data_IF_893425065088
#
_entry.id   IF_893425065088
#
_cell.length_a   1.000
_cell.length_b   1.000
_cell.length_c   1.000
_cell.angle_alpha   90.00
_cell.angle_beta   90.00
_cell.angle_gamma   90.00
#
_symmetry.space_group_name_H-M   'P 1'
#
loop_
_entity.id
_entity.type
_entity.pdbx_description
1 polymer ?
#
# COMPACT_ATOMS: atom_id res chain seq x y z
N UNK A 1 -3.26 17.60 -24.99
CA UNK A 1 -2.38 18.20 -24.04
C UNK A 1 -1.19 16.85 -24.71
N UNK A 2 0.01 17.52 -25.01
CA UNK A 2 1.38 17.17 -25.33
C UNK A 2 1.75 16.21 -24.15
N UNK A 3 2.75 15.02 -24.32
CA UNK A 3 3.16 14.44 -22.90
C UNK A 3 4.05 15.43 -22.57
N UNK A 4 4.36 16.08 -21.22
CA UNK A 4 5.39 16.80 -21.39
C UNK A 4 6.66 16.02 -20.94
N UNK A 5 7.62 16.56 -22.01
CA UNK A 5 8.65 16.10 -22.31
C UNK A 5 9.66 15.96 -21.19
N UNK A 6 9.44 14.32 -20.73
CA UNK A 6 10.10 13.86 -19.47
C UNK A 6 11.15 12.80 -19.89
N UNK A 7 12.12 12.85 -19.27
CA UNK A 7 13.27 11.33 -20.12
C UNK A 7 12.31 9.95 -19.54
N UNK A 8 10.90 9.85 -19.33
CA UNK A 8 10.25 8.86 -18.63
C UNK A 8 9.86 8.37 -20.84
N UNK A 9 9.66 9.38 -21.35
CA UNK A 9 8.48 9.23 -22.42
C UNK A 9 9.18 9.26 -23.87
N UNK A 10 9.67 8.68 -24.38
CA UNK A 10 9.84 8.17 -25.86
C UNK A 10 9.32 8.59 -27.03
N UNK A 11 8.71 8.98 -27.88
CA UNK A 11 7.83 9.61 -29.01
C UNK A 11 9.21 8.94 -29.78
N UNK A 12 9.20 7.05 -30.20
CA UNK A 12 9.97 6.67 -31.43
C UNK A 12 9.84 7.76 -32.60
N UNK A 13 10.72 8.21 -32.84
CA UNK A 13 10.97 9.07 -34.60
C UNK A 13 10.24 8.56 -35.47
N UNK A 14 9.96 7.46 -35.61
CA UNK A 14 9.16 6.73 -36.58
C UNK A 14 8.29 5.85 -36.22
N UNK A 15 7.92 5.62 -35.23
CA UNK A 15 6.84 4.37 -34.89
C UNK A 15 5.53 5.23 -34.19
N UNK A 16 4.19 4.74 -34.54
CA UNK A 16 3.09 5.28 -33.46
C UNK A 16 2.91 4.37 -32.41
N UNK A 17 3.80 5.25 -31.59
CA UNK A 17 4.29 4.37 -30.39
C UNK A 17 4.76 4.55 -29.15
N UNK A 18 3.94 4.38 -28.01
CA UNK A 18 4.67 4.96 -26.59
C UNK A 18 5.43 4.20 -25.72
N UNK A 19 6.65 4.46 -25.60
CA UNK A 19 7.11 3.47 -24.60
C UNK A 19 7.17 4.05 -23.40
N UNK A 20 7.41 3.49 -21.91
CA UNK A 20 7.29 3.81 -21.33
C UNK A 20 8.35 2.67 -20.57
N UNK A 21 9.70 3.44 -20.36
CA UNK A 21 10.75 2.42 -19.73
C UNK A 21 10.35 1.65 -18.03
N UNK A 22 9.99 2.10 -17.07
CA UNK A 22 9.91 2.32 -16.12
C UNK A 22 8.48 2.83 -14.95
N UNK A 23 7.49 1.81 -15.03
CA UNK A 23 6.12 1.95 -14.44
C UNK A 23 5.79 2.22 -13.26
N UNK A 24 5.79 3.63 -12.78
CA UNK A 24 5.47 4.04 -11.55
C UNK A 24 4.04 4.48 -11.69
N UNK A 25 3.23 3.86 -10.50
CA UNK A 25 1.75 3.86 -10.35
C UNK A 25 1.48 5.11 -10.31
N UNK A 26 2.42 5.96 -9.31
CA UNK A 26 1.90 7.41 -8.88
C UNK A 26 1.71 8.29 -9.74
N UNK A 27 2.78 7.99 -11.48
CA UNK A 27 2.57 9.33 -12.22
C UNK A 27 2.32 8.93 -13.55
N UNK A 28 1.87 7.19 -13.66
CA UNK A 28 2.01 6.97 -14.94
C UNK A 28 0.35 5.90 -15.22
N UNK A 29 -0.24 6.19 -13.61
CA UNK A 29 -1.49 5.83 -13.57
C UNK A 29 -2.12 6.67 -14.26
N UNK A 30 -3.09 5.99 -15.42
CA UNK A 30 -4.51 6.96 -16.02
C UNK A 30 -4.94 7.27 -17.40
N UNK A 31 -5.33 7.57 -18.10
CA UNK A 31 -5.56 7.69 -19.63
C UNK A 31 -4.97 8.38 -20.28
N UNK A 32 -4.61 7.48 -21.64
CA UNK A 32 -3.89 7.74 -22.95
C UNK A 32 -5.01 7.64 -23.79
N UNK A 33 -3.95 8.80 -24.98
CA UNK A 33 -4.59 9.10 -25.90
C UNK A 33 -3.95 9.55 -26.84
N UNK A 34 -4.15 9.33 -27.98
CA UNK A 34 -3.02 9.65 -29.17
C UNK A 34 -4.10 10.68 -30.13
N UNK A 35 -2.92 11.92 -30.82
CA UNK A 35 -3.53 12.54 -31.42
C UNK A 35 -2.83 13.11 -33.06
N UNK A 36 -3.13 12.70 -34.12
CA UNK A 36 -1.92 13.10 -35.21
C UNK A 36 -2.16 14.83 -35.20
N UNK A 37 -1.11 15.35 -35.82
CA UNK A 37 -0.89 16.63 -36.46
C UNK A 37 -0.11 16.53 -37.34
N UNK A 38 -0.67 17.08 -38.52
CA UNK A 38 0.33 17.63 -39.92
C UNK A 38 0.15 19.01 -40.08
N UNK A 39 0.47 19.54 -41.53
CA UNK A 39 0.05 21.09 -41.62
C UNK A 39 -0.91 21.87 -42.05
N UNK A 40 -2.15 20.66 -41.79
CA UNK A 40 -3.53 20.96 -41.92
C UNK A 40 -4.19 21.59 -40.56
N UNK A 41 -3.75 20.82 -39.51
CA UNK A 41 -3.75 21.08 -37.71
C UNK A 41 -3.57 19.75 -37.11
N UNK A 42 -4.56 19.67 -35.92
CA UNK A 42 -4.37 18.55 -35.25
C UNK A 42 -6.05 17.86 -35.67
N UNK A 43 -5.53 16.19 -36.10
CA UNK A 43 -6.75 15.45 -36.15
C UNK A 43 -7.34 15.21 -34.64
N UNK A 44 -8.52 14.32 -34.37
CA UNK A 44 -9.41 13.71 -33.66
C UNK A 44 -8.22 12.83 -32.45
N UNK A 45 -8.79 13.01 -31.33
CA UNK A 45 -8.61 12.24 -30.36
C UNK A 45 -8.65 10.69 -30.99
N UNK A 46 -7.79 9.74 -30.52
CA UNK A 46 -7.79 8.20 -30.34
C UNK A 46 -9.09 8.03 -29.14
N UNK A 47 -9.72 7.06 -29.20
CA UNK A 47 -10.22 6.31 -28.07
C UNK A 47 -9.18 6.43 -26.89
N UNK A 48 -9.70 6.55 -25.48
CA UNK A 48 -9.16 6.76 -24.38
C UNK A 48 -8.74 5.23 -24.03
N UNK A 49 -7.65 4.81 -23.61
CA UNK A 49 -6.84 3.60 -22.94
C UNK A 49 -6.67 3.83 -21.41
N UNK A 50 -6.93 3.51 -20.56
CA UNK A 50 -6.83 3.33 -19.00
C UNK A 50 -5.40 2.40 -18.59
N UNK A 51 -4.44 3.23 -18.79
CA UNK A 51 -3.23 2.49 -17.77
C UNK A 51 -3.49 2.21 -16.56
N UNK A 52 -3.54 0.97 -16.15
CA UNK A 52 -3.86 0.32 -14.73
C UNK A 52 -2.47 0.02 -14.35
N UNK A 53 -1.44 0.42 -13.62
CA UNK A 53 -0.59 -0.75 -12.83
C UNK A 53 -0.61 -1.24 -11.73
N UNK A 54 -0.44 -2.13 -11.47
CA UNK A 54 -0.40 -3.05 -10.24
C UNK A 54 1.15 -2.60 -9.23
N UNK A 55 0.67 -2.98 -8.25
CA UNK A 55 1.91 -2.52 -7.15
C UNK A 55 1.75 -3.11 -5.85
N UNK A 56 2.68 -3.41 -4.97
CA UNK A 56 2.74 -4.02 -3.59
C UNK A 56 1.95 -3.13 -2.60
N UNK A 57 1.22 -3.41 -1.42
CA UNK A 57 0.92 -2.53 -0.57
C UNK A 57 1.83 -1.34 -0.42
N UNK A 58 1.20 -0.03 0.12
CA UNK A 58 2.27 0.90 0.53
C UNK A 58 1.90 0.76 2.35
N UNK A 59 2.29 0.24 2.84
CA UNK A 59 1.56 -0.24 4.37
C UNK A 59 1.93 1.33 5.23
N UNK A 60 1.48 1.56 5.96
CA UNK A 60 1.13 2.54 7.70
C UNK A 60 1.08 1.56 8.26
N UNK A 61 1.43 2.55 9.75
CA UNK A 61 1.31 2.11 11.15
C UNK A 61 0.61 3.13 12.04
N UNK A 62 0.14 3.26 12.68
CA UNK A 62 -0.77 4.23 13.97
C UNK A 62 -0.54 3.59 14.96
N UNK A 63 0.23 4.28 16.17
CA UNK A 63 -0.33 4.44 17.75
C UNK A 63 -0.63 5.40 18.11
N UNK A 64 -1.97 5.80 18.68
CA UNK A 64 -2.80 6.60 19.19
C UNK A 64 -1.59 7.06 20.79
N UNK A 65 -0.36 6.99 20.78
CA UNK A 65 0.11 7.00 22.68
C UNK A 65 0.38 5.56 23.09
N UNK A 66 0.58 5.89 24.15
CA UNK A 66 0.92 4.80 25.34
C UNK A 66 -0.77 4.01 25.73
N UNK A 67 -0.72 2.86 26.19
CA UNK A 67 -1.52 2.25 27.03
C UNK A 67 -1.11 1.75 28.38
N UNK A 68 -2.87 2.22 29.26
CA UNK A 68 -2.03 1.49 30.84
C UNK A 68 -2.56 0.14 30.82
N UNK A 69 -1.54 -0.09 31.65
CA UNK A 69 -1.77 -1.85 31.97
C UNK A 69 -3.15 -2.57 32.66
N UNK A 70 -3.96 -3.52 31.67
CA UNK A 70 -4.99 -3.84 31.92
C UNK A 70 -5.85 -3.12 30.78
N UNK A 71 -5.71 -2.44 30.30
CA UNK A 71 -6.69 -1.24 28.98
C UNK A 71 -6.60 -2.22 27.72
N UNK A 72 -7.13 -2.04 26.77
CA UNK A 72 -6.96 -2.56 25.44
C UNK A 72 -6.25 -1.77 24.63
N UNK A 73 -5.73 -2.03 23.29
CA UNK A 73 -4.91 -1.07 22.20
C UNK A 73 -5.14 -1.66 21.05
N UNK A 74 -5.48 -0.82 20.39
CA UNK A 74 -5.48 -1.06 18.84
C UNK A 74 -4.37 -0.23 18.11
N UNK A 75 -3.95 -1.07 17.35
CA UNK A 75 -2.57 -0.62 16.65
C UNK A 75 -3.27 -0.76 15.37
N UNK A 76 -3.30 0.39 14.54
CA UNK A 76 -4.16 0.95 13.57
C UNK A 76 -3.03 0.38 12.28
N UNK A 77 -3.70 -0.52 11.25
CA UNK A 77 -2.61 -0.94 10.02
C UNK A 77 -3.37 -0.67 8.69
N UNK A 78 -3.13 -0.03 7.88
CA UNK A 78 -3.70 0.50 6.63
C UNK A 78 -2.94 1.00 5.86
N UNK A 79 -3.39 0.26 4.36
CA UNK A 79 -2.55 0.33 3.04
C UNK A 79 -3.27 0.97 1.79
N UNK A 80 -2.47 1.32 1.11
CA UNK A 80 -3.33 1.92 -0.60
C UNK A 80 -2.06 0.02 -1.02
N UNK A 81 -2.87 -0.04 -1.93
CA UNK A 81 -2.71 -1.70 -3.18
C UNK A 81 -3.43 -1.79 -4.23
N UNK A 82 -2.71 -2.30 -5.33
CA UNK A 82 -2.98 -2.71 -6.27
C UNK A 82 -2.96 -4.18 -6.97
N UNK A 83 -3.33 -5.07 -7.44
CA UNK A 83 -4.77 -5.68 -6.18
C UNK A 83 -4.85 -5.39 -4.92
N UNK A 84 -5.97 -5.94 -4.43
CA UNK A 84 -6.08 -5.36 -3.12
C UNK A 84 -5.30 -6.48 -2.35
N UNK A 85 -5.39 -6.09 -0.85
CA UNK A 85 -4.51 -6.83 -0.25
C UNK A 85 -5.23 -8.12 -0.05
N UNK A 86 -4.76 -9.71 -0.02
CA UNK A 86 -4.78 -11.05 -0.02
C UNK A 86 -4.43 -11.53 1.17
N UNK A 87 -3.41 -11.26 1.75
CA UNK A 87 -2.99 -11.38 2.98
C UNK A 87 -2.44 -10.53 3.88
N UNK A 88 -2.63 -10.97 5.31
CA UNK A 88 -2.36 -9.77 6.70
C UNK A 88 -1.49 -10.56 7.35
N UNK A 89 -0.60 -10.39 7.96
CA UNK A 89 0.58 -10.93 9.16
C UNK A 89 1.35 -9.75 9.84
N UNK A 90 0.76 -10.14 11.18
CA UNK A 90 1.52 -9.21 12.68
C UNK A 90 2.41 -9.99 13.08
N UNK A 91 3.36 -9.13 13.50
CA UNK A 91 4.97 -9.90 14.18
C UNK A 91 4.83 -9.02 15.33
N UNK A 92 5.03 -9.59 16.60
CA UNK A 92 5.78 -9.09 17.51
C UNK A 92 7.52 -9.08 17.85
N UNK A 93 7.84 -8.52 17.57
CA UNK A 93 9.41 -8.43 17.46
C UNK A 93 9.59 -9.27 16.23
N UNK A 94 10.08 -10.26 15.86
CA UNK A 94 10.22 -11.67 15.55
C UNK A 94 9.43 -12.46 15.02
N UNK A 95 8.49 -12.96 16.14
CA UNK A 95 7.33 -13.52 16.06
C UNK A 95 6.06 -13.36 15.80
N UNK A 96 5.71 -14.63 15.33
CA UNK A 96 4.10 -14.32 14.17
C UNK A 96 3.31 -14.19 15.07
N UNK A 97 2.18 -13.39 15.44
CA UNK A 97 1.51 -13.61 15.86
C UNK A 97 0.14 -14.46 15.68
N UNK A 98 -0.56 -15.20 16.80
CA UNK A 98 -1.59 -16.10 15.69
C UNK A 98 -2.94 -15.86 16.28
N UNK A 99 -3.37 -14.68 15.70
CA UNK A 99 -4.51 -14.15 15.73
C UNK A 99 -5.76 -15.14 15.68
N UNK A 100 -6.18 -16.88 15.30
CA UNK A 100 -7.12 -17.40 15.43
C UNK A 100 -6.96 -17.93 16.56
N UNK A 101 -5.83 -18.24 16.83
CA UNK A 101 -5.81 -19.38 18.32
C UNK A 101 -5.33 -18.65 19.54
N UNK A 102 -4.82 -17.35 19.69
CA UNK A 102 -4.67 -16.31 20.51
C UNK A 102 -5.98 -15.85 20.83
N UNK A 103 -5.91 -15.71 21.95
CA UNK A 103 -7.56 -15.20 22.54
C UNK A 103 -6.95 -13.50 22.92
N UNK A 104 -5.80 -13.31 23.15
CA UNK A 104 -5.28 -12.09 23.38
C UNK A 104 -5.28 -11.06 22.61
N UNK A 105 -5.28 -11.62 21.07
CA UNK A 105 -5.87 -10.52 19.79
C UNK A 105 -6.58 -10.52 19.24
N UNK A 106 -7.15 -9.93 18.85
CA UNK A 106 -8.10 -9.54 17.33
C UNK A 106 -7.63 -8.95 16.55
N UNK A 107 -8.59 -8.87 15.24
CA UNK A 107 -8.20 -8.71 13.79
C UNK A 107 -7.45 -8.88 13.42
N UNK A 108 -5.98 -7.78 12.82
CA UNK A 108 -5.21 -8.84 11.66
C UNK A 108 -5.63 -9.65 10.62
N UNK A 109 -6.98 -9.14 10.22
CA UNK A 109 -7.12 -10.15 8.74
C UNK A 109 -7.39 -9.58 7.66
N UNK A 110 -7.75 -9.88 6.60
CA UNK A 110 -7.55 -8.88 5.01
C UNK A 110 -8.99 -8.17 5.32
N UNK A 111 -10.05 -8.34 6.75
CA UNK A 111 -11.04 -7.81 6.34
C UNK A 111 -11.19 -6.45 7.65
N UNK A 112 -9.89 -7.19 8.28
CA UNK A 112 -9.34 -6.21 9.53
C UNK A 112 -7.79 -5.94 9.90
N UNK A 113 -7.76 -5.65 8.79
CA UNK A 113 -6.21 -5.71 9.18
C UNK A 113 -5.53 -5.04 9.72
N UNK A 114 -6.63 -4.16 10.71
CA UNK A 114 -5.80 -3.57 11.99
C UNK A 114 -5.58 -4.48 13.80
N UNK A 115 -4.67 -4.56 14.26
CA UNK A 115 -4.39 -5.73 15.42
C UNK A 115 -4.89 -4.65 16.84
N UNK A 116 -5.84 -5.36 17.21
CA UNK A 116 -6.58 -5.62 18.63
C UNK A 116 -6.18 -6.07 20.01
N UNK A 117 -4.85 -5.77 21.07
CA UNK A 117 -4.21 -6.77 22.16
C UNK A 117 -5.28 -6.08 22.91
N UNK A 118 -5.67 -7.02 23.55
CA UNK A 118 -6.67 -7.40 24.62
C UNK A 118 -5.68 -7.22 26.51
N UNK A 119 -6.70 -6.77 27.46
CA UNK A 119 -6.28 -6.91 28.41
C UNK A 119 -4.45 -6.90 28.72
N UNK A 120 -3.81 -5.50 27.88
CA UNK A 120 -2.40 -5.60 28.03
C UNK A 120 -1.27 -5.31 29.24
N UNK A 121 -0.83 -6.12 29.15
CA UNK A 121 0.35 -6.52 30.44
C UNK A 121 1.79 -5.82 29.98
N UNK A 122 2.70 -5.35 30.66
CA UNK A 122 3.80 -4.91 30.71
C UNK A 122 4.68 -5.84 30.02
N UNK A 123 4.25 -6.80 29.62
CA UNK A 123 5.31 -8.07 28.76
C UNK A 123 4.70 -7.84 27.45
N UNK A 124 4.00 -7.24 26.93
CA UNK A 124 3.10 -6.99 25.96
C UNK A 124 4.11 -5.47 24.96
N UNK A 125 5.04 -4.85 25.79
CA UNK A 125 5.44 -3.49 25.28
C UNK A 125 6.71 -4.05 24.13
N UNK A 126 6.92 -3.47 23.32
CA UNK A 126 7.77 -4.44 22.49
C UNK A 126 7.33 -3.83 20.93
N UNK A 127 8.55 -3.83 19.78
CA UNK A 127 7.48 -3.70 18.54
C UNK A 127 6.90 -4.61 17.95
N UNK A 128 5.82 -4.07 17.14
CA UNK A 128 4.53 -4.99 16.43
C UNK A 128 4.91 -4.51 15.24
N UNK A 129 5.18 -5.52 14.27
CA UNK A 129 5.20 -4.85 12.70
C UNK A 129 3.78 -5.99 11.55
N UNK A 130 3.20 -4.59 11.04
CA UNK A 130 2.21 -5.44 10.23
C UNK A 130 2.88 -5.60 8.89
N UNK A 131 2.36 -7.10 8.08
CA UNK A 131 2.41 -6.71 6.97
C UNK A 131 1.62 -7.17 6.13
N UNK A 132 1.00 -6.68 5.14
CA UNK A 132 -0.06 -7.03 3.64
C UNK A 132 0.46 -7.06 2.50
N UNK A 133 0.23 -8.53 2.11
CA UNK A 133 0.33 -8.71 0.87
C UNK A 133 -0.41 -8.98 -0.20
N UNK A 134 0.19 -8.69 -1.59
CA UNK A 134 -1.06 -8.91 -2.55
C UNK A 134 -0.08 -10.03 -3.89
N UNK A 135 -0.81 -10.12 -4.67
CA UNK A 135 -0.06 -10.70 -5.93
C UNK A 135 1.43 -10.00 -6.57
N UNK A 136 1.63 -8.58 -6.01
CA UNK A 136 2.80 -8.07 -6.53
C UNK A 136 3.68 -8.20 -5.70
N UNK A 137 3.59 -8.54 -4.29
CA UNK A 137 4.51 -8.23 -3.19
C UNK A 137 3.85 -8.06 -2.12
N UNK A 138 4.72 -7.26 -0.85
CA UNK A 138 4.52 -7.10 0.74
C UNK A 138 5.02 -5.76 0.97
N UNK A 139 3.97 -5.13 1.60
CA UNK A 139 4.44 -4.01 2.34
C UNK A 139 4.38 -4.24 3.72
N UNK A 140 5.54 -3.43 4.67
CA UNK A 140 5.56 -3.51 5.95
C UNK A 140 5.92 -2.17 6.51
N UNK A 141 4.83 -2.16 7.82
CA UNK A 141 5.54 -1.05 9.03
C UNK A 141 5.21 -1.31 10.15
N UNK A 142 6.14 -0.73 11.16
CA UNK A 142 6.23 -1.10 12.31
C UNK A 142 5.86 0.29 13.25
N UNK A 143 5.98 -0.11 14.97
CA UNK A 143 5.75 0.32 15.12
C UNK A 143 5.57 0.27 17.24
N UNK A 144 5.98 1.04 17.84
CA UNK A 144 6.76 0.17 19.48
C UNK A 144 5.25 0.58 20.41
N UNK A 145 5.34 -0.42 20.75
CA UNK A 145 4.09 -0.12 22.03
C UNK A 145 4.28 0.16 23.56
N UNK A 146 4.00 1.40 23.71
CA UNK A 146 4.52 1.52 25.18
C UNK A 146 3.20 1.30 25.81
N UNK A 147 4.28 0.61 27.31
CA UNK A 147 2.71 0.15 28.39
C UNK A 147 2.82 1.27 29.38
N UNK A 148 2.24 1.43 30.53
CA UNK A 148 2.46 2.47 31.35
C UNK A 148 1.85 1.46 32.67
N UNK A 149 2.23 1.54 33.70
CA UNK A 149 1.99 1.18 34.29
C UNK A 149 1.04 1.13 35.14
N UNK A 150 0.06 0.38 35.87
CA UNK A 150 -1.35 0.96 36.74
C UNK A 150 -0.49 1.83 38.07
#
# INVERSE_FOLDING_TARGET
MTLPSSSHYTPSDNSKVLTISSLNHTVDDGYYSCAATNDAGMGNFSAKFQLQINYSPSTNVETLGPVIEGQSKTIKCHSQARPAVTSVTWKKGQEVINVITDSKYSGGTVQTPSLTIGSVLKTDAGEYTCQLGNDVGHGTATVTLIVLCK
#
